data_IF_382476594445
#
_entry.id   IF_382476594445
#
_cell.length_a   1.000
_cell.length_b   1.000
_cell.length_c   1.000
_cell.angle_alpha   90.00
_cell.angle_beta   90.00
_cell.angle_gamma   90.00
#
_symmetry.space_group_name_H-M   'P 1'
#
loop_
_entity.id
_entity.type
_entity.pdbx_description
1 polymer ?
#
# COMPACT_ATOMS: atom_id res chain seq x y z
N UNK A 1 8.75 -0.47 16.95
CA UNK A 1 8.69 1.06 16.87
C UNK A 1 7.13 1.30 16.69
N UNK A 2 6.19 0.95 17.68
CA UNK A 2 5.03 1.53 17.16
C UNK A 2 4.78 3.14 16.79
N UNK A 3 4.37 3.20 15.64
CA UNK A 3 3.67 4.73 15.23
C UNK A 3 3.13 5.47 16.50
N UNK A 4 2.42 4.53 17.37
CA UNK A 4 2.06 5.71 18.55
C UNK A 4 3.08 6.13 19.44
N UNK A 5 3.97 5.65 19.46
CA UNK A 5 4.84 6.39 20.36
C UNK A 5 5.46 7.68 20.17
N UNK A 6 5.55 7.67 18.65
CA UNK A 6 5.85 8.78 17.88
C UNK A 6 4.85 10.17 18.28
N UNK A 7 3.39 9.55 18.54
CA UNK A 7 3.17 10.52 19.02
C UNK A 7 2.35 11.07 20.01
N UNK A 8 4.34 12.24 20.41
CA UNK A 8 4.28 12.62 21.91
C UNK A 8 4.33 13.92 21.79
N UNK A 9 4.00 14.63 22.94
CA UNK A 9 3.57 15.86 23.15
C UNK A 9 5.81 16.52 22.34
N UNK A 10 6.49 15.93 22.82
CA UNK A 10 8.14 16.28 22.80
C UNK A 10 7.99 16.80 20.56
N UNK A 11 7.31 15.50 20.38
CA UNK A 11 7.33 15.13 19.14
C UNK A 11 6.45 16.35 18.10
N UNK A 12 5.05 16.76 18.86
CA UNK A 12 4.34 17.40 18.29
C UNK A 12 5.09 18.80 18.21
N UNK A 13 6.02 19.54 18.97
CA UNK A 13 6.43 20.75 19.38
C UNK A 13 7.45 20.81 18.42
N UNK A 14 8.18 19.15 18.14
CA UNK A 14 9.20 19.63 17.07
C UNK A 14 8.81 20.28 15.21
N UNK A 15 7.49 19.44 15.23
CA UNK A 15 6.36 19.46 14.08
C UNK A 15 6.05 21.20 13.99
N UNK A 16 5.08 21.44 15.19
CA UNK A 16 4.76 22.82 15.23
C UNK A 16 5.35 23.89 15.15
N UNK A 17 6.81 23.72 15.54
CA UNK A 17 7.82 25.10 15.62
C UNK A 17 8.77 24.55 14.61
N UNK A 18 9.06 23.56 13.96
CA UNK A 18 10.14 24.02 12.53
C UNK A 18 9.57 22.97 11.29
N UNK A 19 8.71 21.98 11.53
CA UNK A 19 8.01 21.19 10.29
C UNK A 19 8.87 20.05 10.28
N UNK A 20 9.73 19.54 11.26
CA UNK A 20 9.94 18.28 11.52
C UNK A 20 9.94 17.36 12.94
N UNK A 21 10.51 16.27 12.41
CA UNK A 21 10.34 14.81 12.86
C UNK A 21 9.67 13.91 12.75
N UNK A 22 9.25 12.76 13.39
CA UNK A 22 8.55 11.68 12.72
C UNK A 22 7.04 12.40 12.13
N UNK A 23 6.53 13.26 13.14
CA UNK A 23 4.82 13.52 12.81
C UNK A 23 4.98 14.30 11.20
N UNK A 24 6.09 14.35 10.88
CA UNK A 24 6.17 15.49 9.44
C UNK A 24 6.45 14.29 8.06
N UNK A 25 6.68 12.69 8.36
CA UNK A 25 6.51 11.63 7.47
C UNK A 25 5.39 11.20 7.17
N UNK A 26 5.45 10.68 6.06
CA UNK A 26 3.85 9.85 5.25
C UNK A 26 4.20 8.42 5.64
N UNK A 27 5.19 7.84 6.33
CA UNK A 27 5.52 6.45 6.38
C UNK A 27 6.19 5.65 5.22
N UNK A 28 5.62 6.15 4.04
CA UNK A 28 6.31 5.48 2.89
C UNK A 28 7.85 5.65 2.60
N UNK A 29 9.01 5.72 3.14
CA UNK A 29 9.92 6.02 3.29
C UNK A 29 10.63 5.97 1.61
N UNK A 30 10.78 4.62 1.35
CA UNK A 30 11.65 4.17 -0.06
C UNK A 30 10.25 3.09 -0.32
N UNK A 31 11.24 3.58 -2.18
CA UNK A 31 10.04 2.39 -3.17
C UNK A 31 11.05 1.94 -4.16
N UNK A 32 10.87 0.89 -4.88
CA UNK A 32 11.43 0.93 -6.12
C UNK A 32 10.37 0.01 -7.27
N UNK A 33 10.97 0.07 -8.63
CA UNK A 33 10.05 -0.89 -9.29
C UNK A 33 10.65 -1.85 -10.21
N UNK A 34 10.12 -2.89 -10.18
CA UNK A 34 10.31 -4.26 -10.50
C UNK A 34 9.77 -4.70 -11.97
N UNK A 35 10.12 -5.44 -13.05
CA UNK A 35 9.44 -6.46 -14.13
C UNK A 35 9.39 -7.53 -13.12
N UNK A 36 8.05 -8.11 -13.11
CA UNK A 36 7.95 -9.42 -12.42
C UNK A 36 8.52 -10.62 -13.16
N UNK A 37 8.62 -10.68 -14.90
CA UNK A 37 9.19 -11.45 -15.72
C UNK A 37 10.19 -11.00 -16.85
N UNK A 38 10.92 -11.11 -17.82
CA UNK A 38 11.76 -10.46 -18.60
C UNK A 38 10.89 -10.17 -19.79
N UNK A 39 11.27 -9.58 -20.59
CA UNK A 39 10.51 -8.96 -21.94
C UNK A 39 9.57 -7.99 -21.49
N UNK A 40 9.07 -7.52 -20.13
CA UNK A 40 8.50 -6.81 -20.79
C UNK A 40 8.68 -5.37 -20.37
N UNK A 41 7.88 -4.33 -21.33
CA UNK A 41 7.84 -2.75 -21.80
C UNK A 41 8.50 -2.47 -20.93
N UNK A 42 8.08 -2.16 -19.46
CA UNK A 42 8.32 -1.26 -18.29
C UNK A 42 7.76 -2.53 -16.91
N UNK A 43 8.61 -1.62 -16.09
CA UNK A 43 8.29 -2.51 -14.48
C UNK A 43 6.87 -2.49 -14.57
N UNK A 44 5.76 -3.62 -14.04
CA UNK A 44 4.44 -3.72 -13.40
C UNK A 44 4.72 -3.92 -12.01
N UNK A 45 5.60 -4.14 -11.07
CA UNK A 45 5.45 -4.07 -9.77
C UNK A 45 5.81 -2.82 -9.09
N UNK A 46 5.39 -2.45 -8.05
CA UNK A 46 6.21 -1.54 -7.08
C UNK A 46 6.63 -2.32 -5.61
N UNK A 47 7.32 -2.07 -5.10
CA UNK A 47 7.41 -2.07 -3.72
C UNK A 47 7.68 -0.69 -2.79
N UNK A 48 7.00 -0.50 -2.12
CA UNK A 48 6.88 0.71 -0.72
C UNK A 48 7.31 0.19 0.67
N UNK A 49 8.21 0.62 0.94
CA UNK A 49 8.75 -0.07 2.00
C UNK A 49 8.91 1.20 3.48
N UNK A 50 8.30 0.59 4.46
CA UNK A 50 7.97 1.32 5.62
C UNK A 50 8.60 0.79 6.71
N UNK A 51 9.19 1.84 7.68
CA UNK A 51 9.82 1.50 8.91
C UNK A 51 9.07 1.28 10.14
N UNK A 52 7.67 0.28 9.93
CA UNK A 52 7.23 -0.03 10.77
C UNK A 52 5.97 -1.13 10.18
N UNK A 53 5.60 -1.71 11.15
CA UNK A 53 4.92 -3.45 10.89
C UNK A 53 3.79 -3.16 10.60
N UNK A 54 2.91 -3.15 9.05
CA UNK A 54 1.68 -2.97 8.75
C UNK A 54 1.52 -4.62 8.20
N UNK A 55 0.73 -5.07 9.19
CA UNK A 55 0.58 -6.27 8.79
C UNK A 55 -1.32 -6.50 9.17
N UNK A 56 -2.06 -7.52 8.45
CA UNK A 56 -3.67 -8.01 8.55
C UNK A 56 -4.15 -6.50 8.59
N UNK A 57 -3.63 -6.01 6.92
CA UNK A 57 -4.10 -4.16 6.42
C UNK A 57 -3.82 -2.91 7.27
N UNK A 58 -2.87 -3.34 8.44
CA UNK A 58 -3.25 -2.13 9.49
C UNK A 58 -4.41 -1.85 10.60
N UNK A 59 -4.63 -3.27 10.67
CA UNK A 59 -6.06 -3.29 11.92
C UNK A 59 -5.24 -3.29 13.25
N UNK A 60 -4.34 -4.14 13.51
CA UNK A 60 -3.58 -4.31 14.59
C UNK A 60 -2.26 -3.63 14.79
N UNK A 61 -1.85 -3.21 15.84
CA UNK A 61 -0.88 -2.63 16.33
C UNK A 61 0.65 -3.85 16.35
N UNK A 62 1.07 -3.19 16.35
CA UNK A 62 3.25 -4.00 16.10
C UNK A 62 3.40 -3.59 17.45
N UNK A 63 3.58 -5.35 17.38
CA UNK A 63 4.02 -5.38 19.15
C UNK A 63 5.23 -5.50 19.53
N UNK A 64 6.58 -5.18 18.31
CA UNK A 64 7.80 -5.44 18.12
C UNK A 64 7.87 -4.15 16.88
N UNK A 65 9.38 -4.22 16.83
CA UNK A 65 9.98 -3.41 15.82
C UNK A 65 10.16 -3.99 14.78
N UNK A 66 9.39 -3.72 13.39
CA UNK A 66 9.21 -4.34 12.14
C UNK A 66 9.57 -3.54 10.95
N UNK A 67 9.77 -3.65 9.88
CA UNK A 67 9.89 -2.86 8.33
C UNK A 67 8.78 -3.22 7.37
N UNK A 68 8.26 -2.98 7.11
CA UNK A 68 6.81 -3.71 5.74
C UNK A 68 7.52 -3.43 4.46
N UNK A 69 7.75 -3.95 3.96
CA UNK A 69 7.78 -4.50 2.57
C UNK A 69 6.27 -4.83 1.26
N UNK A 70 5.39 -3.90 0.82
CA UNK A 70 4.48 -3.89 0.59
C UNK A 70 4.90 -3.82 -0.87
N UNK A 71 4.21 -4.82 -1.72
CA UNK A 71 4.34 -5.26 -3.51
C UNK A 71 2.80 -4.92 -4.07
N UNK A 72 2.96 -3.90 -4.88
CA UNK A 72 1.64 -3.63 -5.50
C UNK A 72 2.07 -4.23 -6.73
N UNK A 73 1.32 -4.19 -8.02
CA UNK A 73 1.30 -4.43 -9.27
C UNK A 73 0.36 -3.34 -9.68
N UNK A 74 1.01 -2.84 -10.57
CA UNK A 74 0.93 -1.15 -10.90
C UNK A 74 0.51 -1.34 -12.61
N UNK A 75 0.83 -2.24 -13.26
CA UNK A 75 -0.10 -2.42 -14.18
C UNK A 75 -0.77 -3.97 -14.47
N UNK A 76 -2.04 -3.65 -13.97
CA UNK A 76 -2.69 -5.14 -14.18
C UNK A 76 -3.70 -5.17 -15.43
N UNK A 77 -3.74 -6.49 -15.85
CA UNK A 77 -4.78 -6.83 -16.96
C UNK A 77 -6.10 -7.17 -16.11
N UNK A 78 -6.43 -7.57 -14.44
CA UNK A 78 -7.63 -7.13 -14.61
C UNK A 78 -8.65 -6.15 -14.31
N UNK A 79 -10.40 -6.17 -15.10
CA UNK A 79 -10.51 -5.35 -14.96
C UNK A 79 -12.10 -5.12 -14.40
N UNK A 80 -11.96 -4.19 -13.21
CA UNK A 80 -13.40 -4.09 -12.25
C UNK A 80 -14.95 -3.46 -13.08
N UNK A 81 -15.69 -2.96 -12.54
CA UNK A 81 -16.89 -2.48 -12.65
C UNK A 81 -17.28 -1.41 -11.64
N UNK A 82 -17.58 -0.24 -11.64
CA UNK A 82 -18.54 0.73 -11.07
C UNK A 82 -19.67 0.94 -11.80
N UNK A 83 -20.72 1.27 -10.76
CA UNK A 83 -22.26 1.02 -11.25
C UNK A 83 -22.63 2.18 -10.40
N UNK A 84 -24.12 2.80 -10.79
CA UNK A 84 -25.24 3.55 -9.96
C UNK A 84 -25.72 2.50 -9.99
N UNK A 85 -26.11 2.35 -8.60
CA UNK A 85 -26.84 1.14 -7.39
C UNK A 85 -28.58 2.31 -7.45
N UNK A 86 -28.49 3.45 -7.89
CA UNK A 86 -29.69 4.06 -7.52
C UNK A 86 -29.54 5.10 -8.59
N UNK A 87 -31.03 6.30 -8.04
CA UNK A 87 -30.74 7.23 -8.48
C UNK A 87 -30.69 8.34 -7.80
N UNK A 88 -30.69 7.84 -6.69
CA UNK A 88 -30.57 8.61 -5.48
C UNK A 88 -29.07 8.87 -5.40
N UNK A 89 -28.73 9.98 -5.28
CA UNK A 89 -27.43 10.49 -5.31
C UNK A 89 -26.62 10.18 -3.94
N UNK A 90 -27.12 9.78 -2.66
CA UNK A 90 -27.21 9.68 -1.25
C UNK A 90 -26.40 8.08 -1.65
N UNK A 91 -26.92 7.24 -2.29
CA UNK A 91 -26.64 5.92 -2.41
C UNK A 91 -25.21 5.67 -2.76
N UNK A 92 -24.24 4.72 -1.77
CA UNK A 92 -23.29 4.71 -2.35
C UNK A 92 -23.38 3.03 -3.62
N UNK A 93 -22.52 3.60 -4.52
CA UNK A 93 -22.23 2.91 -6.05
C UNK A 93 -21.97 1.59 -5.70
N UNK A 94 -22.39 0.78 -6.55
CA UNK A 94 -22.06 -0.65 -7.00
C UNK A 94 -20.17 -0.73 -7.13
N UNK A 95 -19.09 -1.04 -6.65
CA UNK A 95 -18.24 -1.03 -6.58
C UNK A 95 -17.59 -2.64 -6.67
N UNK A 96 -16.94 -3.10 -7.75
CA UNK A 96 -16.85 -4.38 -7.72
C UNK A 96 -15.32 -4.22 -8.61
N UNK A 97 -14.07 -4.51 -7.94
CA UNK A 97 -12.92 -3.99 -7.98
C UNK A 97 -12.12 -5.05 -8.97
N UNK A 98 -12.65 -6.29 -9.28
CA UNK A 98 -12.22 -7.76 -10.14
C UNK A 98 -10.80 -7.55 -9.59
N UNK A 99 -10.16 -7.62 -8.15
CA UNK A 99 -8.94 -8.06 -8.12
C UNK A 99 -8.45 -9.47 -8.47
N UNK A 100 -7.59 -9.99 -9.13
CA UNK A 100 -6.73 -11.10 -9.76
C UNK A 100 -8.07 -11.90 -10.26
N UNK A 101 -8.77 -11.36 -10.84
CA UNK A 101 -9.71 -11.76 -12.02
C UNK A 101 -9.27 -12.92 -13.38
N UNK A 102 -8.01 -12.02 -13.50
CA UNK A 102 -6.64 -12.72 -15.06
C UNK A 102 -5.89 -13.08 -14.26
N UNK A 103 -5.73 -14.15 -14.75
CA UNK A 103 -4.58 -15.21 -13.95
C UNK A 103 -3.13 -14.73 -14.07
N UNK A 104 -3.12 -13.52 -15.60
CA UNK A 104 -1.52 -12.86 -15.56
C UNK A 104 -1.26 -11.80 -14.21
N UNK A 105 -2.11 -11.34 -13.92
CA UNK A 105 -2.16 -10.44 -12.56
C UNK A 105 -1.59 -11.32 -11.19
N UNK A 106 -1.94 -12.35 -10.63
CA UNK A 106 -1.56 -13.51 -10.13
C UNK A 106 -0.38 -13.88 -9.60
N UNK A 107 0.21 -14.28 -11.50
CA UNK A 107 1.23 -15.04 -12.10
C UNK A 107 2.58 -13.84 -11.61
N UNK A 108 2.39 -12.61 -11.69
CA UNK A 108 3.11 -11.40 -12.18
C UNK A 108 3.71 -11.38 -10.20
N UNK A 109 2.73 -11.58 -9.24
CA UNK A 109 2.68 -11.81 -7.85
C UNK A 109 4.11 -12.70 -7.65
N UNK A 110 5.56 -11.79 -6.49
CA UNK A 110 6.43 -12.61 -6.17
C UNK A 110 6.23 -13.59 -5.29
N UNK A 111 5.06 -14.04 -4.83
CA UNK A 111 4.90 -15.25 -3.99
C UNK A 111 4.36 -16.86 -5.01
N UNK A 112 3.82 -16.13 -5.96
CA UNK A 112 3.59 -17.15 -7.02
C UNK A 112 4.46 -17.11 -8.03
N UNK A 113 5.64 -16.50 -8.21
CA UNK A 113 7.03 -16.25 -9.73
C UNK A 113 7.90 -17.12 -9.04
N UNK A 114 7.83 -17.62 -7.73
CA UNK A 114 8.94 -18.58 -7.09
C UNK A 114 8.63 -20.10 -8.11
N UNK A 115 9.07 -20.22 -9.24
CA UNK A 115 8.66 -21.53 -9.74
C UNK A 115 10.84 -22.05 -9.17
#
# INVERSE_FOLDING_TARGET
SDLAQLNNVLNFARWKARGTGPLASNIGEAGAFFASRDGLPAPDLQIHMAPAGFYDNGLHEPTSAMVTAAPTLVSVASRGTLRLRSADPSWHPEIDAAYFDDQADLDAMPERSRR
#
